data_IF_287684073808
#
_entry.id   IF_287684073808
#
_cell.length_a   1.000
_cell.length_b   1.000
_cell.length_c   1.000
_cell.angle_alpha   90.00
_cell.angle_beta   90.00
_cell.angle_gamma   90.00
#
_symmetry.space_group_name_H-M   'P 1'
#
loop_
_entity.id
_entity.type
_entity.pdbx_description
1 polymer ?
#
# COMPACT_ATOMS: atom_id res chain seq x y z
N UNK A 1 -68.17 17.23 41.97
CA UNK A 1 -67.00 18.22 41.56
C UNK A 1 -65.83 18.03 41.74
N UNK A 2 -64.81 17.31 41.20
CA UNK A 2 -63.73 16.94 41.87
C UNK A 2 -61.99 17.71 41.25
N UNK A 3 -61.87 19.03 41.76
CA UNK A 3 -60.69 19.69 41.17
C UNK A 3 -59.11 19.27 41.02
N UNK A 4 -59.12 19.16 39.94
CA UNK A 4 -57.79 18.24 39.65
C UNK A 4 -56.60 19.69 39.90
N UNK A 5 -55.46 19.99 40.49
CA UNK A 5 -54.65 20.82 40.92
C UNK A 5 -53.50 20.24 39.77
N UNK A 6 -53.17 20.94 38.88
CA UNK A 6 -51.90 20.66 37.71
C UNK A 6 -50.25 21.60 38.31
N UNK A 7 -49.84 20.80 38.42
CA UNK A 7 -48.45 21.20 39.42
C UNK A 7 -47.21 20.92 37.73
N UNK A 8 -47.15 22.24 37.48
CA UNK A 8 -46.14 22.60 36.36
C UNK A 8 -44.84 22.52 37.24
N UNK A 9 -44.03 21.73 36.72
CA UNK A 9 -43.07 21.27 37.21
C UNK A 9 -41.64 21.92 36.28
N UNK A 10 -41.02 23.22 36.16
CA UNK A 10 -39.82 24.24 35.47
C UNK A 10 -39.02 23.11 35.39
N UNK A 11 -39.01 22.21 34.42
CA UNK A 11 -37.50 22.07 34.53
C UNK A 11 -36.43 22.87 33.16
N UNK A 12 -36.16 23.85 33.52
CA UNK A 12 -34.61 24.42 33.31
C UNK A 12 -33.18 23.52 33.52
N UNK A 13 -33.04 22.51 32.18
CA UNK A 13 -32.13 21.62 32.30
C UNK A 13 -31.29 22.52 31.28
N UNK A 14 -30.61 23.52 31.67
CA UNK A 14 -29.17 24.02 31.22
C UNK A 14 -28.58 23.67 30.21
N UNK A 15 -28.49 23.32 29.68
CA UNK A 15 -27.63 22.03 28.36
C UNK A 15 -26.25 23.72 28.26
N UNK A 16 -25.35 23.29 29.21
CA UNK A 16 -24.09 23.40 29.21
C UNK A 16 -23.03 22.55 27.99
N UNK A 17 -23.24 22.83 26.86
CA UNK A 17 -22.60 21.93 25.69
C UNK A 17 -21.18 22.35 26.34
N UNK A 18 -20.70 21.35 27.13
CA UNK A 18 -19.29 20.79 27.24
C UNK A 18 -18.96 20.64 25.46
N UNK A 19 -18.52 21.23 25.03
CA UNK A 19 -17.52 20.37 23.50
C UNK A 19 -16.10 20.38 24.02
N UNK A 20 -16.07 18.99 23.97
CA UNK A 20 -14.51 18.60 24.81
C UNK A 20 -13.81 18.94 23.59
N UNK A 21 -13.18 20.37 24.06
CA UNK A 21 -12.07 20.40 22.54
C UNK A 21 -10.63 19.36 23.49
N UNK A 22 -10.44 18.80 22.61
CA UNK A 22 -9.13 17.63 22.53
C UNK A 22 -7.93 18.82 23.10
N UNK A 23 -7.57 18.33 24.12
CA UNK A 23 -6.23 18.88 24.38
C UNK A 23 -5.22 17.55 23.61
N UNK A 24 -5.11 17.61 22.42
CA UNK A 24 -3.39 17.56 22.05
C UNK A 24 -2.80 18.56 21.70
N UNK A 25 -2.11 17.98 22.96
CA UNK A 25 -0.28 19.63 23.03
C UNK A 25 -0.38 19.63 21.44
N UNK A 26 -0.60 20.98 21.44
CA UNK A 26 0.37 21.46 20.02
C UNK A 26 1.52 20.57 19.54
N UNK A 27 2.28 20.45 20.44
CA UNK A 27 3.23 19.58 19.99
C UNK A 27 3.32 17.89 19.42
N UNK A 28 2.26 17.36 19.89
CA UNK A 28 1.98 15.96 19.08
C UNK A 28 1.42 16.24 17.79
N UNK A 29 0.97 17.06 17.57
CA UNK A 29 0.42 16.81 16.31
C UNK A 29 1.61 17.69 15.27
N UNK A 30 2.43 18.39 15.68
CA UNK A 30 3.47 18.66 15.14
C UNK A 30 4.58 18.16 14.50
N UNK A 31 4.59 17.20 15.80
CA UNK A 31 5.90 15.87 15.58
C UNK A 31 5.19 15.25 14.85
N UNK A 32 3.98 14.84 14.45
CA UNK A 32 3.75 13.85 13.28
C UNK A 32 3.32 14.39 12.01
N UNK A 33 2.85 15.56 12.45
CA UNK A 33 2.98 16.37 10.67
C UNK A 33 4.11 16.62 9.97
N UNK A 34 5.55 16.89 10.96
CA UNK A 34 6.80 16.58 10.52
C UNK A 34 7.69 15.43 10.06
N UNK A 35 6.70 13.90 10.80
CA UNK A 35 6.96 12.66 10.44
C UNK A 35 6.05 12.22 8.95
N UNK A 36 5.46 13.01 8.85
CA UNK A 36 4.64 12.62 7.83
C UNK A 36 5.17 13.19 6.71
N UNK A 37 6.10 14.69 6.40
CA UNK A 37 6.20 15.67 5.60
C UNK A 37 7.93 14.74 5.33
N UNK A 38 8.35 14.27 6.49
CA UNK A 38 10.17 13.57 6.18
C UNK A 38 9.70 11.91 5.48
N UNK A 39 8.71 11.87 5.68
CA UNK A 39 8.08 10.11 4.66
C UNK A 39 8.07 10.51 3.66
N UNK A 40 7.14 11.61 3.18
CA UNK A 40 6.97 12.19 1.08
C UNK A 40 8.15 12.17 1.10
N UNK A 41 9.03 13.23 1.76
CA UNK A 41 10.29 13.69 1.18
C UNK A 41 11.19 12.23 0.79
N UNK A 42 11.43 11.56 1.92
CA UNK A 42 11.76 10.06 1.26
C UNK A 42 11.43 9.24 0.26
N UNK A 43 10.56 9.11 0.41
CA UNK A 43 8.84 8.53 -1.22
C UNK A 43 9.63 9.34 -2.32
N UNK A 44 9.43 10.70 -2.53
CA UNK A 44 9.75 11.66 -3.36
C UNK A 44 10.96 11.47 -3.83
N UNK A 45 11.99 11.28 -3.20
CA UNK A 45 13.60 11.25 -3.60
C UNK A 45 13.73 9.63 -3.35
N UNK A 46 12.81 8.70 -3.35
CA UNK A 46 13.39 7.21 -3.21
C UNK A 46 14.01 6.97 -4.79
N UNK A 47 15.09 6.26 -4.60
CA UNK A 47 15.99 5.77 -5.92
C UNK A 47 16.24 4.04 -5.57
N UNK A 48 15.64 3.55 -6.62
CA UNK A 48 15.81 2.13 -6.62
C UNK A 48 17.66 1.71 -6.38
N UNK A 49 17.71 1.40 -5.13
CA UNK A 49 19.19 0.79 -4.40
C UNK A 49 20.09 1.71 -5.09
N UNK A 50 19.76 2.93 -4.54
CA UNK A 50 20.71 4.15 -4.38
C UNK A 50 21.86 3.80 -3.99
N UNK A 51 22.40 3.06 -2.53
CA UNK A 51 23.06 2.97 -2.20
C UNK A 51 24.34 2.01 -2.77
N UNK A 52 23.70 1.37 -3.24
CA UNK A 52 24.70 0.31 -4.29
C UNK A 52 25.18 0.88 -6.12
N UNK A 53 24.51 2.29 -5.78
CA UNK A 53 24.76 2.76 -7.46
C UNK A 53 25.65 3.73 -6.98
N UNK A 54 26.06 4.19 -5.84
CA UNK A 54 26.99 5.20 -5.03
C UNK A 54 28.15 4.45 -5.00
N UNK A 55 28.19 3.07 -4.39
CA UNK A 55 29.65 2.33 -3.89
C UNK A 55 29.92 1.60 -5.33
N UNK A 56 29.72 1.87 -6.31
CA UNK A 56 30.36 1.99 -7.98
C UNK A 56 30.69 0.23 -7.72
N UNK A 57 29.46 -0.56 -7.19
CA UNK A 57 29.48 -1.85 -6.91
C UNK A 57 29.22 -2.73 -8.30
N UNK A 58 29.96 -2.16 -9.38
CA UNK A 58 30.35 -2.72 -10.76
C UNK A 58 28.87 -3.10 -11.37
N UNK A 59 27.48 -2.82 -10.93
CA UNK A 59 25.96 -3.53 -11.28
C UNK A 59 25.79 -2.33 -12.52
N UNK A 60 26.26 -2.89 -13.77
CA UNK A 60 25.17 -1.74 -14.83
C UNK A 60 23.99 -1.28 -14.56
N UNK A 61 24.05 0.10 -14.56
CA UNK A 61 22.76 0.73 -14.50
C UNK A 61 21.63 -0.06 -15.37
N UNK A 62 22.37 -0.79 -16.20
CA UNK A 62 20.90 -1.50 -17.19
C UNK A 62 20.20 -2.75 -17.26
N UNK A 63 20.78 -2.98 -15.64
CA UNK A 63 20.30 -4.01 -14.80
C UNK A 63 19.13 -3.47 -13.90
N UNK A 64 19.13 -2.66 -13.30
CA UNK A 64 18.47 -2.24 -12.15
C UNK A 64 17.20 -1.49 -12.91
N UNK A 65 16.17 -1.58 -12.29
CA UNK A 65 15.05 -1.14 -12.46
C UNK A 65 14.75 0.40 -11.98
N UNK A 66 14.44 1.46 -13.23
CA UNK A 66 13.58 2.79 -12.96
C UNK A 66 12.32 2.90 -11.71
N UNK A 67 12.24 2.06 -11.27
CA UNK A 67 10.87 2.11 -10.82
C UNK A 67 10.56 0.57 -9.35
N UNK A 68 9.81 1.24 -8.59
CA UNK A 68 9.40 0.17 -7.74
C UNK A 68 7.99 -0.57 -8.14
N UNK A 69 7.87 -1.25 -8.29
CA UNK A 69 6.85 -2.27 -8.95
C UNK A 69 5.68 -3.01 -7.66
N UNK A 70 4.58 -2.64 -7.17
CA UNK A 70 3.95 -3.08 -6.43
C UNK A 70 2.61 -3.81 -7.16
N UNK A 71 2.42 -4.82 -6.42
CA UNK A 71 1.38 -5.62 -6.40
C UNK A 71 0.46 -5.84 -5.62
N UNK A 72 -1.13 -5.74 -5.46
CA UNK A 72 -1.84 -5.33 -4.52
C UNK A 72 -2.73 -6.52 -4.89
N UNK A 73 -2.94 -7.91 -3.99
CA UNK A 73 -4.25 -8.45 -4.07
C UNK A 73 -5.08 -8.42 -2.74
N UNK A 74 -6.34 -8.95 -2.71
CA UNK A 74 -7.49 -9.37 -2.23
C UNK A 74 -8.86 -9.59 -2.90
N UNK A 75 -9.80 -9.68 -2.22
CA UNK A 75 -10.99 -10.59 -2.72
C UNK A 75 -11.85 -8.93 -3.22
N UNK A 76 -12.92 -9.37 -4.30
CA UNK A 76 -13.39 -7.86 -4.19
C UNK A 76 -13.82 -7.32 -3.55
N UNK A 77 -14.49 -6.15 -3.64
CA UNK A 77 -14.65 -5.31 -2.65
C UNK A 77 -13.79 -4.75 -0.96
N UNK A 78 -12.77 -5.81 -1.00
CA UNK A 78 -11.57 -5.61 0.01
C UNK A 78 -10.92 -4.02 0.13
N UNK A 79 -11.34 -3.18 -1.16
CA UNK A 79 -10.85 -2.14 -0.81
C UNK A 79 -8.58 -1.49 -1.74
N UNK A 80 -8.66 -2.79 -2.39
CA UNK A 80 -7.77 -2.43 -2.76
C UNK A 80 -7.82 -1.07 -3.90
N UNK A 81 -8.73 -0.84 -4.48
CA UNK A 81 -8.72 0.82 -5.26
C UNK A 81 -8.70 1.92 -4.43
N UNK A 82 -9.56 1.61 -3.55
CA UNK A 82 -9.60 2.83 -2.26
C UNK A 82 -7.95 2.94 -1.78
N UNK A 83 -7.34 2.11 -1.28
CA UNK A 83 -5.69 2.05 -0.94
C UNK A 83 -4.94 2.68 -1.74
N UNK A 84 -4.89 2.69 -3.11
CA UNK A 84 -4.08 3.23 -4.05
C UNK A 84 -4.11 4.72 -4.32
N UNK A 85 -5.81 4.87 -4.12
CA UNK A 85 -6.20 6.36 -3.93
C UNK A 85 -5.79 7.01 -2.78
N UNK A 86 -5.78 6.18 -1.55
CA UNK A 86 -5.24 6.67 0.24
C UNK A 86 -3.36 7.23 -0.26
N UNK A 87 -2.95 5.87 -0.77
CA UNK A 87 -1.50 6.64 -0.90
C UNK A 87 -1.46 7.76 -2.07
N UNK A 88 -1.95 7.63 -3.24
CA UNK A 88 -1.91 8.98 -4.10
C UNK A 88 -2.27 10.43 -3.17
N UNK A 89 -3.07 10.18 -2.71
CA UNK A 89 -3.45 11.70 -1.44
C UNK A 89 -2.81 11.88 -0.72
N UNK A 90 -2.00 10.77 0.52
CA UNK A 90 -1.22 11.31 1.08
C UNK A 90 -0.15 11.14 0.70
N UNK A 91 0.58 10.97 -0.58
CA UNK A 91 1.98 11.37 -1.09
C UNK A 91 2.09 12.48 -1.68
N UNK A 92 0.94 13.23 -2.22
CA UNK A 92 1.01 14.07 -3.01
C UNK A 92 -0.10 15.32 -2.40
N UNK A 93 -0.56 15.13 -0.81
CA UNK A 93 -0.92 16.21 0.21
C UNK A 93 -1.99 16.65 -0.78
N UNK A 94 -2.25 16.10 -1.47
CA UNK A 94 -3.69 16.71 -2.33
C UNK A 94 -5.41 15.61 -1.96
N UNK A 95 -6.36 16.39 -2.01
CA UNK A 95 -7.65 16.03 -2.30
C UNK A 95 -8.51 15.31 -3.32
N UNK A 96 -8.07 15.83 -4.55
CA UNK A 96 -8.15 14.94 -5.74
C UNK A 96 -7.49 14.46 -6.62
N UNK A 97 -7.69 13.27 -7.07
CA UNK A 97 -6.99 12.03 -7.67
C UNK A 97 -6.64 12.65 -9.14
N UNK A 98 -5.55 13.09 -9.84
CA UNK A 98 -5.29 13.34 -11.30
C UNK A 98 -6.42 12.53 -12.22
N UNK A 99 -6.62 12.85 -13.79
CA UNK A 99 -7.46 12.24 -14.03
C UNK A 99 -6.85 10.75 -15.22
N UNK A 100 -5.64 10.91 -15.02
CA UNK A 100 -4.88 9.41 -15.42
C UNK A 100 -5.03 8.56 -14.06
N UNK A 101 -5.35 8.87 -12.90
CA UNK A 101 -5.49 7.65 -11.91
C UNK A 101 -6.87 7.71 -11.65
N UNK A 102 -7.76 8.48 -11.51
CA UNK A 102 -9.30 8.38 -11.56
C UNK A 102 -9.90 7.74 -12.83
N UNK A 103 -9.49 7.78 -14.50
CA UNK A 103 -9.80 6.88 -15.32
C UNK A 103 -9.43 5.34 -15.19
N UNK A 104 -8.21 5.02 -14.52
CA UNK A 104 -7.47 3.86 -14.45
C UNK A 104 -8.10 2.80 -12.84
N UNK A 105 -8.59 3.84 -12.40
CA UNK A 105 -9.01 3.32 -10.68
C UNK A 105 -10.62 3.17 -10.82
N UNK A 106 -11.11 3.20 -11.86
CA UNK A 106 -12.35 3.18 -12.17
C UNK A 106 -13.33 2.02 -11.32
N UNK A 107 -14.21 2.41 -10.18
CA UNK A 107 -14.47 1.33 -9.51
C UNK A 107 -16.29 0.93 -10.10
N UNK A 108 -15.67 -0.17 -10.90
CA UNK A 108 -16.79 -0.52 -11.36
C UNK A 108 -18.19 -1.56 -10.34
N UNK A 109 -19.16 -1.22 -10.61
CA UNK A 109 -20.18 -1.93 -9.77
C UNK A 109 -19.79 -3.59 -9.14
N UNK A 110 -20.65 -3.94 -8.01
CA UNK A 110 -20.30 -5.48 -8.08
C UNK A 110 -20.63 -6.47 -9.18
N UNK A 111 -21.69 -6.33 -9.66
CA UNK A 111 -22.41 -6.82 -11.02
C UNK A 111 -21.88 -6.79 -11.82
N UNK A 112 -20.97 -5.84 -12.31
CA UNK A 112 -19.94 -5.53 -13.47
C UNK A 112 -18.50 -5.91 -13.35
N UNK A 113 -18.30 -6.66 -11.75
CA UNK A 113 -17.12 -7.24 -11.26
C UNK A 113 -16.74 -9.01 -12.12
N UNK A 114 -15.40 -8.78 -13.23
CA UNK A 114 -15.19 -9.88 -14.32
C UNK A 114 -14.51 -10.55 -13.30
N UNK A 115 -14.06 -10.56 -11.99
CA UNK A 115 -12.76 -10.97 -11.22
C UNK A 115 -11.49 -10.27 -11.99
N UNK A 116 -10.55 -10.98 -11.29
CA UNK A 116 -9.07 -10.49 -11.54
C UNK A 116 -8.89 -11.19 -13.23
N UNK A 117 -9.48 -10.59 -14.08
CA UNK A 117 -9.34 -10.11 -15.46
C UNK A 117 -8.57 -9.20 -15.76
N UNK A 118 -8.28 -8.35 -14.90
CA UNK A 118 -8.18 -7.11 -15.76
C UNK A 118 -6.63 -6.30 -14.60
N UNK A 119 -5.66 -6.00 -15.20
CA UNK A 119 -4.13 -6.10 -14.26
C UNK A 119 -3.55 -4.60 -14.87
N UNK A 120 -4.23 -3.66 -13.97
CA UNK A 120 -4.13 -1.95 -14.38
C UNK A 120 -2.47 -1.43 -13.32
N UNK A 121 -2.26 -0.78 -14.12
CA UNK A 121 -0.54 -0.24 -13.86
C UNK A 121 -1.25 1.85 -13.57
N UNK A 122 -1.41 1.75 -12.55
CA UNK A 122 -1.18 3.17 -12.09
C UNK A 122 0.39 3.71 -10.99
N UNK A 123 0.77 4.88 -11.98
CA UNK A 123 1.90 5.33 -11.31
C UNK A 123 1.86 6.65 -9.87
N UNK A 124 1.71 6.26 -8.65
CA UNK A 124 1.60 6.72 -7.85
C UNK A 124 2.52 7.73 -7.75
N UNK A 125 3.96 7.56 -8.18
CA UNK A 125 5.01 8.40 -8.44
C UNK A 125 5.24 8.56 -9.28
N UNK A 126 5.46 9.78 -10.25
CA UNK A 126 6.40 9.87 -11.36
C UNK A 126 8.20 10.00 -11.03
N UNK A 127 8.66 10.07 -11.85
CA UNK A 127 10.11 10.31 -12.48
C UNK A 127 10.30 11.74 -12.23
N UNK A 128 11.06 12.05 -11.46
CA UNK A 128 11.24 13.53 -11.27
C UNK A 128 12.40 13.91 -11.49
N UNK A 129 13.49 14.66 -11.73
CA UNK A 129 14.66 15.27 -11.47
C UNK A 129 14.78 15.40 -9.95
N UNK A 130 15.73 14.93 -9.40
CA UNK A 130 15.77 15.00 -7.72
C UNK A 130 16.09 16.56 -7.74
N UNK A 131 15.48 17.29 -6.70
CA UNK A 131 15.99 18.65 -6.58
C UNK A 131 16.92 19.12 -5.63
N UNK A 132 17.30 19.90 -6.51
CA UNK A 132 18.65 20.66 -5.88
C UNK A 132 18.72 20.47 -4.00
N UNK A 133 17.40 21.35 -4.07
CA UNK A 133 17.09 21.33 -2.37
C UNK A 133 17.03 20.17 -1.99
N UNK A 134 16.49 18.94 -1.74
CA UNK A 134 17.12 17.71 -1.52
C UNK A 134 18.14 17.22 -1.29
N UNK A 135 19.10 18.02 -2.34
CA UNK A 135 20.13 17.39 -1.88
C UNK A 135 20.95 18.58 -0.46
N UNK A 136 20.37 19.70 -0.68
CA UNK A 136 20.99 20.51 0.29
C UNK A 136 20.28 19.82 1.90
N UNK A 137 19.59 19.70 1.88
CA UNK A 137 18.53 19.18 3.00
C UNK A 137 19.73 17.84 3.58
N UNK A 138 19.51 17.06 2.33
CA UNK A 138 20.11 15.22 3.05
C UNK A 138 22.03 15.89 3.74
N UNK A 139 22.25 16.98 2.82
CA UNK A 139 23.91 17.22 3.81
C UNK A 139 23.88 17.96 5.05
N UNK A 140 22.90 18.78 5.08
CA UNK A 140 22.50 19.22 6.86
C UNK A 140 22.85 18.44 7.54
N UNK A 141 21.41 17.05 7.34
CA UNK A 141 21.42 16.15 8.17
C UNK A 141 22.83 14.89 8.75
N UNK A 142 23.22 14.63 7.35
CA UNK A 142 24.67 14.00 7.49
C UNK A 142 25.58 14.71 8.40
N UNK A 143 26.00 16.27 8.15
CA UNK A 143 26.34 16.84 9.37
C UNK A 143 26.19 17.31 10.50
N UNK A 144 25.41 16.64 11.05
CA UNK A 144 24.59 15.84 12.39
C UNK A 144 24.47 16.95 13.51
N UNK A 145 23.65 18.27 12.58
CA UNK A 145 23.21 19.60 13.91
C UNK A 145 24.13 20.01 14.47
N UNK A 146 25.22 20.21 13.62
CA UNK A 146 26.62 21.40 14.17
C UNK A 146 25.65 22.75 13.53
N UNK A 147 25.98 23.86 13.91
CA UNK A 147 26.01 24.95 13.55
C UNK A 147 26.81 24.96 12.41
N UNK A 148 26.87 24.72 11.63
CA UNK A 148 27.97 25.12 10.31
C UNK A 148 27.39 26.60 10.09
N UNK A 149 27.95 27.46 9.97
CA UNK A 149 28.31 28.42 9.53
C UNK A 149 27.49 28.48 7.70
N UNK A 150 26.14 29.20 7.32
CA UNK A 150 25.48 29.05 6.25
C UNK A 150 27.13 28.84 4.68
N UNK A 151 28.00 29.92 5.19
CA UNK A 151 28.92 30.33 3.99
C UNK A 151 29.80 28.99 3.88
N UNK A 152 29.77 28.18 5.12
CA UNK A 152 30.84 26.93 4.92
C UNK A 152 30.18 25.69 4.22
N UNK A 153 28.61 25.85 4.66
CA UNK A 153 27.80 24.75 3.84
C UNK A 153 27.96 25.14 2.43
N UNK A 154 27.33 26.77 1.95
CA UNK A 154 27.54 26.55 0.57
C UNK A 154 29.00 26.42 -0.10
N UNK A 155 30.33 26.36 0.56
CA UNK A 155 31.63 25.96 0.13
C UNK A 155 31.38 24.75 -0.18
N UNK A 156 31.13 24.10 0.37
CA UNK A 156 30.99 22.22 0.92
C UNK A 156 30.16 22.05 -0.55
N UNK A 157 28.95 22.53 -0.77
CA UNK A 157 27.75 22.57 -1.62
C UNK A 157 28.35 22.65 -3.08
N UNK A 158 29.01 23.56 -2.72
CA UNK A 158 29.92 24.29 -4.23
C UNK A 158 30.97 23.37 -4.74
N UNK A 159 31.90 22.72 -3.54
CA UNK A 159 32.73 21.21 -3.82
C UNK A 159 32.07 20.40 -4.35
N UNK A 160 31.01 19.74 -4.04
CA UNK A 160 29.90 19.08 -4.31
C UNK A 160 29.56 18.99 -5.94
N UNK A 161 28.76 20.03 -6.12
CA UNK A 161 28.80 20.43 -7.33
C UNK A 161 29.54 20.23 -8.70
N UNK A 162 30.67 21.21 -8.36
CA UNK A 162 31.90 21.24 -8.89
C UNK A 162 32.68 19.96 -9.45
N UNK A 163 32.90 19.35 -8.64
CA UNK A 163 33.28 17.95 -8.57
C UNK A 163 32.40 16.42 -9.60
N UNK A 164 30.79 17.08 -9.59
CA UNK A 164 29.84 16.32 -10.46
C UNK A 164 30.02 17.07 -12.22
N UNK A 165 30.82 17.95 -12.17
CA UNK A 165 30.20 19.08 -13.46
C UNK A 165 31.08 18.13 -14.88
N UNK A 166 31.44 16.40 -14.84
CA UNK A 166 32.14 15.90 -15.60
C UNK A 166 31.14 14.83 -16.06
N UNK A 167 29.88 14.07 -15.63
CA UNK A 167 28.60 13.46 -16.45
C UNK A 167 27.56 14.15 -16.13
N UNK A 168 27.00 14.46 -16.80
CA UNK A 168 25.48 15.10 -17.31
C UNK A 168 24.50 14.43 -17.24
N UNK A 169 24.75 13.15 -16.53
CA UNK A 169 24.09 12.36 -16.04
C UNK A 169 23.09 12.99 -15.09
N UNK A 170 21.52 13.63 -15.72
CA UNK A 170 20.35 14.07 -14.57
C UNK A 170 20.36 13.15 -13.48
N UNK A 171 20.39 13.16 -12.55
CA UNK A 171 19.88 12.49 -11.53
C UNK A 171 18.12 12.15 -11.40
N UNK A 172 17.86 11.30 -11.85
CA UNK A 172 16.10 10.76 -11.70
C UNK A 172 15.92 10.62 -10.39
N UNK A 173 14.91 10.49 -9.58
CA UNK A 173 13.90 9.67 -8.98
C UNK A 173 13.74 8.21 -9.35
N UNK A 174 12.61 7.65 -8.57
CA UNK A 174 12.88 5.99 -9.38
C UNK A 174 11.04 6.57 -9.31
N UNK A 175 10.35 5.74 -10.45
CA UNK A 175 8.91 5.67 -10.03
C UNK A 175 8.50 4.76 -9.48
N UNK A 176 7.28 4.69 -8.60
CA UNK A 176 6.29 3.64 -7.75
C UNK A 176 4.93 3.21 -8.77
N UNK A 177 4.94 2.65 -9.27
CA UNK A 177 3.53 1.91 -9.73
C UNK A 177 3.29 0.67 -8.90
N UNK A 178 1.76 1.30 -8.96
CA UNK A 178 0.94 0.11 -7.60
C UNK A 178 0.10 -0.97 -9.32
N UNK A 179 -0.08 -2.06 -8.78
CA UNK A 179 -1.16 -2.59 -9.50
C UNK A 179 -2.02 -3.26 -9.29
N UNK A 180 -3.49 -2.77 -9.30
CA UNK A 180 -4.62 -3.12 -9.03
C UNK A 180 -4.82 -4.53 -9.45
N UNK A 181 -5.32 -5.30 -8.85
CA UNK A 181 -6.03 -7.18 -9.66
C UNK A 181 -7.31 -6.59 -9.18
N UNK A 182 -8.36 -6.86 -10.39
CA UNK A 182 -9.72 -6.85 -9.78
C UNK A 182 -10.21 -7.56 -8.86
N UNK A 183 -9.68 -8.26 -7.98
CA UNK A 183 -10.00 -8.89 -7.34
C UNK A 183 -10.60 -10.28 -7.53
N UNK A 184 -9.80 -11.06 -6.12
CA UNK A 184 -10.26 -12.67 -6.17
C UNK A 184 -11.70 -12.74 -6.12
N UNK A 185 -12.23 -13.87 -6.32
CA UNK A 185 -13.57 -14.33 -6.27
C UNK A 185 -13.90 -15.57 -6.38
N UNK A 186 -13.30 -16.44 -7.07
CA UNK A 186 -13.33 -17.83 -7.51
C UNK A 186 -12.59 -18.52 -6.22
N UNK A 187 -11.33 -18.12 -6.59
CA UNK A 187 -10.15 -18.55 -5.41
C UNK A 187 -9.81 -20.23 -5.67
N UNK A 188 -10.10 -20.31 -7.24
CA UNK A 188 -9.81 -21.83 -7.86
C UNK A 188 -8.34 -21.61 -8.51
N UNK A 189 -8.05 -22.79 -8.81
CA UNK A 189 -6.84 -23.51 -9.23
C UNK A 189 -6.66 -22.26 -10.40
N UNK A 190 -7.57 -21.87 -11.37
CA UNK A 190 -7.59 -21.10 -12.80
C UNK A 190 -6.99 -19.59 -12.03
N UNK A 191 -7.96 -19.11 -11.04
CA UNK A 191 -7.44 -17.98 -10.44
C UNK A 191 -5.82 -18.12 -9.62
N UNK A 192 -5.49 -18.81 -8.92
CA UNK A 192 -3.99 -19.20 -8.58
C UNK A 192 -3.16 -19.20 -9.37
N UNK A 193 -3.30 -19.92 -11.20
CA UNK A 193 -2.62 -19.61 -12.30
C UNK A 193 -2.42 -18.34 -12.63
N UNK A 194 -3.87 -17.68 -12.73
CA UNK A 194 -3.27 -16.44 -13.06
C UNK A 194 -2.24 -15.29 -12.37
N UNK A 195 -2.92 -15.76 -10.98
CA UNK A 195 -1.51 -14.59 -9.84
C UNK A 195 -0.41 -15.08 -10.14
N UNK A 196 0.11 -16.37 -9.92
CA UNK A 196 1.13 -17.20 -10.48
C UNK A 196 2.15 -16.42 -11.61
N UNK A 197 1.68 -16.52 -12.91
CA UNK A 197 2.09 -15.53 -13.82
C UNK A 197 2.27 -14.36 -13.92
N UNK A 198 1.02 -13.73 -12.59
CA UNK A 198 1.63 -12.13 -12.28
C UNK A 198 2.58 -11.97 -11.32
N UNK A 199 2.54 -12.91 -10.67
CA UNK A 199 3.97 -12.95 -9.55
C UNK A 199 5.34 -13.29 -10.51
N UNK A 200 4.83 -13.89 -11.53
CA UNK A 200 6.43 -14.20 -12.89
C UNK A 200 6.75 -12.91 -13.50
N UNK A 201 6.32 -11.96 -13.42
CA UNK A 201 6.13 -10.81 -14.18
C UNK A 201 6.06 -11.32 -16.12
N UNK A 202 5.00 -12.11 -16.07
CA UNK A 202 5.03 -12.66 -17.05
C UNK A 202 3.55 -11.59 -17.90
N UNK A 203 2.85 -11.13 -17.49
CA UNK A 203 1.53 -10.51 -18.23
C UNK A 203 2.32 -8.73 -18.81
N UNK A 204 1.23 -8.82 -19.49
CA UNK A 204 1.44 -7.52 -20.29
C UNK A 204 0.18 -6.74 -19.36
N UNK A 205 0.87 -4.81 -19.30
CA UNK A 205 -0.03 -4.28 -18.67
C UNK A 205 -1.55 -3.97 -19.74
N UNK A 206 -2.27 -3.55 -18.77
CA UNK A 206 -3.93 -3.39 -19.45
C UNK A 206 -4.16 -4.47 -20.49
N UNK A 207 -3.17 -5.79 -20.03
CA UNK A 207 -3.91 -7.19 -20.60
C UNK A 207 -4.99 -7.58 -19.48
N UNK A 208 -5.91 -8.44 -20.39
CA UNK A 208 -7.35 -9.41 -20.09
C UNK A 208 -6.11 -10.40 -19.89
N UNK A 209 -6.23 -11.19 -18.29
CA UNK A 209 -5.78 -12.41 -17.89
C UNK A 209 -6.35 -13.26 -18.31
N UNK A 210 -6.96 -13.98 -18.81
CA UNK A 210 -8.07 -14.76 -18.97
C UNK A 210 -7.33 -15.84 -19.81
N UNK A 211 -7.22 -17.30 -19.05
CA UNK A 211 -6.84 -18.42 -19.71
C UNK A 211 -8.32 -19.28 -21.18
N UNK A 212 -7.39 -19.55 -21.95
CA UNK A 212 -8.32 -20.12 -23.49
C UNK A 212 -9.24 -21.38 -22.94
N UNK A 213 -10.04 -21.52 -23.22
CA UNK A 213 -11.04 -22.35 -22.86
C UNK A 213 -11.38 -23.92 -24.40
N UNK A 214 -10.34 -23.31 -24.69
CA UNK A 214 -9.94 -24.44 -26.40
C UNK A 214 -8.58 -24.24 -26.72
N UNK A 215 -8.33 -25.63 -27.63
CA UNK A 215 -6.81 -25.53 -28.31
C UNK A 215 -7.14 -25.75 -29.32
N UNK A 216 -5.90 -25.30 -29.82
CA UNK A 216 -5.69 -25.01 -31.07
C UNK A 216 -5.02 -26.37 -31.87
N UNK A 217 -6.04 -27.04 -32.75
CA UNK A 217 -5.70 -28.69 -32.98
C UNK A 217 -4.69 -28.87 -33.87
N UNK A 218 -3.76 -27.37 -34.77
CA UNK A 218 -2.81 -27.17 -35.55
C UNK A 218 -1.11 -27.39 -33.94
N UNK A 219 -1.73 -26.87 -32.82
CA UNK A 219 -0.57 -26.82 -31.93
C UNK A 219 -0.14 -28.21 -31.19
N UNK A 220 0.14 -29.21 -31.86
CA UNK A 220 -0.17 -30.80 -31.46
C UNK A 220 0.44 -30.56 -29.94
N UNK A 221 1.71 -29.83 -29.51
CA UNK A 221 1.77 -29.58 -28.41
C UNK A 221 1.13 -29.00 -26.99
N UNK A 222 0.03 -28.44 -27.58
CA UNK A 222 -0.72 -27.72 -26.54
C UNK A 222 -1.84 -28.94 -26.11
N UNK A 223 -1.74 -30.20 -26.01
CA UNK A 223 -2.55 -31.10 -25.98
C UNK A 223 -1.67 -31.60 -24.46
N UNK A 224 -0.47 -31.64 -24.41
CA UNK A 224 -0.11 -31.71 -23.52
C UNK A 224 0.13 -30.46 -22.33
N UNK A 225 -0.51 -30.10 -22.46
CA UNK A 225 -0.55 -28.83 -21.13
C UNK A 225 -1.68 -28.98 -20.50
N UNK A 226 -1.75 -28.13 -19.74
CA UNK A 226 -3.24 -28.32 -18.74
C UNK A 226 -3.98 -27.14 -19.23
N UNK A 227 -5.26 -27.26 -18.98
CA UNK A 227 -6.08 -26.02 -19.20
C UNK A 227 -5.89 -24.87 -18.87
N UNK A 228 -5.58 -25.01 -17.24
CA UNK A 228 -5.05 -23.56 -16.42
C UNK A 228 -3.65 -23.15 -16.66
N UNK A 229 -2.70 -23.80 -17.96
CA UNK A 229 -1.64 -23.11 -18.39
C UNK A 229 -1.83 -23.04 -20.13
N UNK A 230 -3.13 -22.94 -20.51
CA UNK A 230 -3.02 -22.51 -21.86
C UNK A 230 -3.69 -20.49 -21.56
N UNK A 231 -2.48 -19.85 -21.64
CA UNK A 231 -2.61 -18.47 -21.70
C UNK A 231 -2.16 -17.99 -23.01
N UNK A 232 -2.81 -16.89 -23.77
CA UNK A 232 -2.59 -16.58 -24.72
C UNK A 232 -1.25 -15.68 -24.88
N UNK A 233 -0.07 -16.01 -26.39
CA UNK A 233 0.64 -15.46 -26.08
C UNK A 233 0.97 -13.74 -26.59
N UNK A 234 -0.34 -13.33 -26.53
CA UNK A 234 -0.23 -11.72 -26.47
C UNK A 234 -0.33 -10.99 -25.03
N UNK A 235 -0.81 -12.00 -23.65
CA UNK A 235 -0.43 -11.30 -22.95
C UNK A 235 0.78 -12.20 -22.26
N UNK A 236 1.05 -12.94 -22.82
CA UNK A 236 3.13 -13.01 -22.30
C UNK A 236 4.20 -11.99 -22.98
N UNK A 237 4.67 -11.73 -21.62
CA UNK A 237 5.97 -11.38 -22.12
C UNK A 237 7.07 -11.87 -22.08
N UNK A 238 8.00 -12.42 -23.13
CA UNK A 238 9.06 -12.95 -23.43
C UNK A 238 10.41 -12.40 -22.40
N UNK A 239 11.04 -12.89 -21.81
CA UNK A 239 12.26 -12.44 -20.80
C UNK A 239 11.77 -12.45 -19.37
N UNK A 240 13.58 -12.78 -18.83
CA UNK A 240 13.55 -12.94 -17.57
C UNK A 240 14.16 -11.75 -17.34
N UNK A 241 13.44 -10.52 -16.97
CA UNK A 241 14.18 -9.34 -16.73
C UNK A 241 13.09 -9.02 -15.37
N UNK A 242 14.18 -8.37 -14.16
CA UNK A 242 13.65 -8.52 -13.16
C UNK A 242 12.58 -6.56 -13.05
N UNK A 243 12.83 -5.97 -13.97
CA UNK A 243 12.15 -4.70 -13.83
C UNK A 243 10.53 -5.28 -14.24
N UNK A 244 10.47 -6.65 -14.04
CA UNK A 244 8.79 -6.85 -14.90
C UNK A 244 8.22 -7.68 -13.73
N UNK A 245 9.09 -7.96 -12.96
CA UNK A 245 8.62 -8.21 -11.65
C UNK A 245 8.01 -7.91 -10.50
N UNK A 246 7.10 -7.64 -9.81
CA UNK A 246 6.83 -7.01 -9.09
C UNK A 246 7.48 -7.27 -8.01
N UNK A 247 8.33 -6.47 -7.10
CA UNK A 247 9.14 -6.18 -6.09
C UNK A 247 8.55 -5.80 -4.97
N UNK A 248 7.41 -5.94 -4.76
CA UNK A 248 6.72 -6.14 -3.26
C UNK A 248 5.13 -6.13 -3.56
N UNK A 249 4.69 -6.92 -2.64
CA UNK A 249 3.23 -7.64 -2.82
C UNK A 249 2.14 -6.98 -1.81
N UNK A 250 1.20 -6.64 -1.64
CA UNK A 250 0.11 -6.40 -0.90
C UNK A 250 -1.16 -7.10 -0.88
N UNK A 251 -1.68 -7.73 0.29
CA UNK A 251 -2.87 -8.10 -0.06
C UNK A 251 -3.46 -7.62 1.08
N UNK A 252 -4.47 -6.92 0.37
CA UNK A 252 -5.86 -5.73 1.08
C UNK A 252 -7.10 -7.26 1.24
N UNK A 253 -7.75 -6.70 2.64
CA UNK A 253 -8.73 -7.49 3.35
C UNK A 253 -10.14 -6.29 3.31
N UNK A 254 -11.18 -6.93 3.89
CA UNK A 254 -12.10 -5.96 4.34
C UNK A 254 -12.09 -6.53 5.95
N UNK A 255 -11.77 -5.12 6.69
CA UNK A 255 -11.62 -5.37 8.13
C UNK A 255 -12.98 -5.41 9.25
N UNK A 256 -13.96 -5.17 8.11
CA UNK A 256 -15.28 -5.37 8.58
C UNK A 256 -15.75 -6.29 8.65
N UNK A 257 -15.19 -7.47 8.64
CA UNK A 257 -16.17 -8.76 7.90
C UNK A 257 -15.28 -9.32 9.62
N UNK A 258 -15.99 -10.13 9.83
CA UNK A 258 -16.00 -11.05 11.24
C UNK A 258 -14.87 -11.75 11.56
N UNK A 259 -15.03 -12.80 10.04
CA UNK A 259 -13.64 -13.63 10.07
C UNK A 259 -13.17 -13.20 8.52
N UNK A 260 -11.46 -13.23 8.89
CA UNK A 260 -10.43 -12.24 7.85
C UNK A 260 -9.32 -13.18 7.92
N UNK A 261 -8.81 -14.17 6.49
CA UNK A 261 -9.83 -13.93 5.11
C UNK A 261 -11.48 -14.91 6.13
N UNK A 262 -12.30 -15.15 5.10
CA UNK A 262 -13.56 -15.58 5.38
C UNK A 262 -13.52 -16.80 5.03
N UNK A 263 -13.81 -17.74 5.80
CA UNK A 263 -13.80 -19.26 6.01
C UNK A 263 -12.25 -20.00 5.56
N UNK A 264 -12.75 -21.24 5.46
CA UNK A 264 -11.23 -22.31 5.40
C UNK A 264 -10.83 -22.40 3.76
N UNK A 265 -11.96 -21.48 3.24
CA UNK A 265 -11.14 -21.67 1.24
C UNK A 265 -10.23 -20.61 1.03
N UNK A 266 -10.89 -19.60 1.28
CA UNK A 266 -10.35 -18.41 1.39
C UNK A 266 -9.01 -18.22 2.18
N UNK A 267 -9.09 -18.97 3.22
CA UNK A 267 -7.47 -19.03 3.97
C UNK A 267 -6.65 -19.78 3.70
N UNK A 268 -6.99 -20.76 3.19
CA UNK A 268 -6.05 -22.02 2.49
C UNK A 268 -5.50 -20.95 1.32
N UNK A 269 -6.64 -20.29 -0.03
CA UNK A 269 -5.89 -19.89 -1.16
C UNK A 269 -4.84 -18.68 -0.36
N UNK A 270 -5.09 -17.94 0.04
CA UNK A 270 -4.17 -16.90 0.61
C UNK A 270 -2.87 -17.86 1.19
N UNK A 271 -2.91 -18.43 1.92
CA UNK A 271 -1.81 -18.86 2.88
C UNK A 271 -0.82 -19.61 1.52
N UNK A 272 -1.33 -20.44 0.47
CA UNK A 272 -0.50 -20.87 -0.58
C UNK A 272 0.01 -20.05 -1.54
N UNK A 273 -0.85 -18.75 -1.68
CA UNK A 273 0.23 -17.62 -2.60
C UNK A 273 0.80 -17.33 -1.37
N UNK A 274 0.80 -16.99 -0.63
CA UNK A 274 1.77 -16.29 0.07
C UNK A 274 3.12 -17.13 0.31
N UNK A 275 2.80 -18.15 0.44
CA UNK A 275 4.00 -19.07 0.18
C UNK A 275 4.33 -19.60 -0.84
N UNK A 276 3.97 -19.41 -2.10
CA UNK A 276 4.58 -19.38 -3.14
C UNK A 276 5.07 -18.20 -3.60
N UNK A 277 4.96 -16.48 -2.91
CA UNK A 277 5.68 -15.75 -2.69
C UNK A 277 6.85 -16.04 -1.74
N UNK A 278 7.14 -16.19 -0.97
CA UNK A 278 7.96 -16.37 -0.09
C UNK A 278 9.18 -17.08 -0.86
N UNK A 279 8.76 -18.47 -1.59
CA UNK A 279 9.58 -19.22 -2.39
C UNK A 279 10.08 -18.56 -3.17
N UNK A 280 9.80 -17.33 -3.64
CA UNK A 280 10.30 -16.31 -4.42
C UNK A 280 11.00 -15.41 -4.33
N UNK A 281 11.36 -15.04 -2.88
CA UNK A 281 12.04 -14.30 -2.13
C UNK A 281 11.52 -13.05 -1.82
N UNK A 282 9.78 -12.75 -1.86
CA UNK A 282 9.54 -11.90 -1.37
C UNK A 282 9.60 -12.20 0.33
N UNK A 283 10.46 -11.58 1.13
CA UNK A 283 10.18 -11.76 2.56
C UNK A 283 9.16 -11.69 3.31
N UNK A 284 8.47 -10.29 3.24
CA UNK A 284 7.67 -9.37 3.53
C UNK A 284 6.31 -9.62 2.75
N UNK A 285 5.53 -10.30 2.60
CA UNK A 285 4.38 -9.92 2.12
C UNK A 285 3.11 -9.19 2.92
N UNK A 286 2.91 -8.22 2.65
CA UNK A 286 1.98 -6.52 3.28
C UNK A 286 0.63 -7.50 3.71
N UNK A 287 -0.30 -7.20 4.67
CA UNK A 287 -1.44 -7.16 4.62
C UNK A 287 -2.27 -5.58 5.12
N UNK A 288 -3.00 -5.67 4.86
CA UNK A 288 -3.75 -4.29 4.83
C UNK A 288 -4.93 -4.39 4.85
N UNK A 289 -5.89 -4.43 6.01
CA UNK A 289 -7.25 -3.99 6.29
C UNK A 289 -7.67 -3.28 6.06
N UNK A 290 -9.16 -2.87 5.35
CA UNK A 290 -9.54 -1.43 5.23
C UNK A 290 -10.77 -1.62 5.82
N UNK A 291 -11.77 -1.05 5.73
CA UNK A 291 -13.02 -0.73 5.76
C UNK A 291 -12.94 -0.75 7.49
N UNK A 292 -12.40 0.27 8.27
CA UNK A 292 -12.45 0.14 9.62
C UNK A 292 -13.49 0.90 10.16
N UNK A 293 -13.68 2.23 9.35
CA UNK A 293 -14.82 2.82 9.41
C UNK A 293 -16.24 2.02 10.09
N UNK A 294 -16.77 0.75 8.91
CA UNK A 294 -17.96 0.39 9.03
C UNK A 294 -17.62 -0.66 10.74
N UNK A 295 -16.39 -0.84 10.88
CA UNK A 295 -16.13 -1.38 12.46
C UNK A 295 -16.33 -1.08 13.62
N UNK A 296 -16.37 0.69 13.40
CA UNK A 296 -16.82 1.62 14.07
C UNK A 296 -18.10 1.82 13.99
N UNK A 297 -18.42 1.92 13.17
CA UNK A 297 -20.19 2.31 12.97
C UNK A 297 -21.09 1.32 14.00
N UNK A 298 -20.56 -0.05 12.98
CA UNK A 298 -21.05 -1.65 13.95
C UNK A 298 -20.80 -1.26 15.34
N UNK A 299 -19.23 -0.84 16.00
CA UNK A 299 -19.63 -1.11 17.31
C UNK A 299 -20.21 -0.27 18.18
N UNK A 300 -20.99 0.95 17.45
CA UNK A 300 -21.48 1.68 18.57
C UNK A 300 -23.02 1.70 18.40
N UNK A 301 -23.62 0.85 17.03
CA UNK A 301 -25.35 0.27 16.79
C UNK A 301 -24.86 -0.46 17.88
N UNK A 302 -24.11 -1.59 18.00
CA UNK A 302 -24.33 -2.65 19.07
C UNK A 302 -24.47 -2.14 20.34
N UNK A 303 -23.63 -1.30 20.92
CA UNK A 303 -23.64 -0.49 22.21
C UNK A 303 -24.68 -0.23 22.89
N UNK A 304 -25.10 1.07 21.88
CA UNK A 304 -26.73 1.57 21.97
C UNK A 304 -27.37 0.86 21.91
N UNK A 305 -27.93 -0.42 21.23
CA UNK A 305 -28.93 -1.08 21.25
C UNK A 305 -28.46 -2.34 22.92
N UNK A 306 -27.64 -2.44 23.04
CA UNK A 306 -26.99 -3.05 24.68
C UNK A 306 -27.44 -2.41 25.66
N UNK A 307 -26.99 -1.54 25.59
CA UNK A 307 -26.81 -0.30 26.84
C UNK A 307 -28.32 0.59 26.63
N UNK A 308 -28.54 1.21 25.84
CA UNK A 308 -29.13 2.31 25.82
C UNK A 308 -28.62 3.72 25.52
N UNK A 309 -27.13 4.06 25.90
CA UNK A 309 -26.54 5.09 26.02
C UNK A 309 -25.20 5.00 24.74
N UNK A 310 -25.24 6.12 24.48
CA UNK A 310 -24.37 6.36 23.74
C UNK A 310 -22.83 6.38 24.26
N UNK A 311 -21.73 5.68 23.88
CA UNK A 311 -20.73 5.54 24.46
C UNK A 311 -19.80 6.76 24.57
N UNK A 312 -18.73 7.14 25.44
CA UNK A 312 -17.65 7.73 25.56
C UNK A 312 -16.86 7.93 24.32
N UNK A 313 -16.28 8.76 24.27
CA UNK A 313 -15.51 8.84 23.11
C UNK A 313 -13.86 7.87 23.17
N UNK A 314 -13.68 7.86 24.30
CA UNK A 314 -12.64 7.18 25.12
C UNK A 314 -12.55 5.79 24.94
N UNK A 315 -14.04 5.41 25.51
CA UNK A 315 -14.53 3.78 25.69
C UNK A 315 -14.33 2.79 24.15
N UNK A 316 -15.31 3.98 23.43
CA UNK A 316 -15.65 4.09 21.89
C UNK A 316 -13.88 3.32 21.39
N UNK A 317 -13.05 4.35 21.54
CA UNK A 317 -11.76 4.08 20.76
C UNK A 317 -10.91 2.99 21.63
N UNK A 318 -10.71 2.46 23.11
CA UNK A 318 -10.26 1.86 23.45
C UNK A 318 -11.20 0.36 23.30
N UNK A 319 -12.41 0.16 22.64
CA UNK A 319 -13.20 -0.88 22.53
C UNK A 319 -13.22 -1.45 21.08
N UNK A 320 -12.40 -0.33 20.01
CA UNK A 320 -12.11 -0.09 18.71
C UNK A 320 -10.63 -0.78 18.62
N UNK A 321 -9.78 -0.29 19.66
CA UNK A 321 -8.08 -1.03 19.81
C UNK A 321 -8.51 -2.88 19.68
N UNK A 322 -9.30 -3.19 21.00
CA UNK A 322 -9.27 -4.07 21.51
C UNK A 322 -9.67 -5.35 20.28
N UNK A 323 -10.87 -4.90 19.63
CA UNK A 323 -11.27 -5.22 18.13
C UNK A 323 -10.09 -5.27 17.11
N UNK A 324 -9.36 -4.15 16.50
CA UNK A 324 -8.48 -4.33 15.96
C UNK A 324 -7.59 -4.86 15.98
N UNK A 325 -7.23 -5.48 17.61
CA UNK A 325 -5.80 -6.43 17.62
C UNK A 325 -6.04 -7.83 17.96
N UNK A 326 -7.10 -7.99 18.58
CA UNK A 326 -8.11 -9.40 18.22
C UNK A 326 -8.08 -9.64 16.40
N UNK A 327 -8.24 -9.27 15.67
CA UNK A 327 -8.67 -9.18 14.34
C UNK A 327 -6.85 -9.11 13.37
N UNK A 328 -6.41 -8.68 14.07
CA UNK A 328 -4.59 -8.81 13.52
C UNK A 328 -4.15 -10.03 13.99
N UNK A 329 -4.59 -10.40 15.11
CA UNK A 329 -4.29 -11.54 15.85
C UNK A 329 -4.57 -12.75 15.27
N UNK A 330 -6.01 -12.74 15.06
CA UNK A 330 -6.67 -13.67 13.74
C UNK A 330 -5.92 -13.71 12.36
N UNK A 331 -5.80 -12.93 11.74
CA UNK A 331 -4.96 -13.02 10.53
C UNK A 331 -3.55 -13.69 10.73
N UNK A 332 -3.06 -13.20 11.71
CA UNK A 332 -1.24 -13.55 11.53
C UNK A 332 -1.38 -14.95 11.82
N UNK A 333 -1.99 -15.92 12.64
CA UNK A 333 -2.39 -17.04 12.90
C UNK A 333 -3.12 -17.71 11.61
N UNK A 334 -4.20 -17.58 11.15
CA UNK A 334 -4.49 -18.15 9.85
C UNK A 334 -3.31 -17.94 8.69
N UNK A 335 -3.10 -16.89 8.32
CA UNK A 335 -2.16 -16.91 7.27
C UNK A 335 -0.88 -17.14 7.52
N UNK A 336 -0.73 -17.23 9.15
CA UNK A 336 1.37 -17.72 9.09
C UNK A 336 2.59 -16.19 8.96
N UNK A 337 1.66 -15.48 9.18
CA UNK A 337 2.47 -14.21 8.66
C UNK A 337 3.14 -13.50 10.10
N UNK A 338 3.88 -12.46 9.83
CA UNK A 338 4.15 -11.72 10.79
C UNK A 338 3.39 -10.33 11.32
N UNK A 339 3.40 -10.22 12.55
CA UNK A 339 2.25 -8.87 13.32
C UNK A 339 2.41 -7.68 12.82
N UNK A 340 3.75 -7.53 12.38
CA UNK A 340 4.55 -6.42 11.77
C UNK A 340 4.36 -6.12 10.15
N UNK A 341 3.82 -6.96 9.78
CA UNK A 341 3.13 -7.30 8.18
C UNK A 341 1.71 -6.96 7.84
N UNK A 342 0.93 -6.58 9.42
CA UNK A 342 -0.58 -6.25 9.54
C UNK A 342 -0.18 -4.84 9.80
N UNK A 343 -1.24 -4.16 8.91
CA UNK A 343 -1.95 -2.64 9.15
C UNK A 343 -3.30 -2.40 8.90
N UNK A 344 -4.04 -1.33 9.77
CA UNK A 344 -5.16 -0.82 9.32
C UNK A 344 -5.10 0.51 8.72
N UNK A 345 -5.93 0.57 7.20
CA UNK A 345 -5.87 1.80 6.77
C UNK A 345 -7.29 2.05 6.35
N UNK A 346 -7.55 3.16 6.90
CA UNK A 346 -8.72 4.02 6.65
C UNK A 346 -9.15 4.72 5.46
N UNK A 347 -10.29 5.20 4.89
CA UNK A 347 -10.35 5.77 3.58
C UNK A 347 -10.66 6.78 3.81
N UNK A 348 -10.31 8.00 3.36
CA UNK A 348 -10.67 9.16 3.12
C UNK A 348 -12.05 9.64 3.07
N UNK A 349 -12.76 9.53 4.41
CA UNK A 349 -14.32 9.72 4.26
C UNK A 349 -14.59 11.33 5.14
N UNK A 350 -13.35 11.30 6.05
CA UNK A 350 -13.90 12.53 7.00
C UNK A 350 -13.78 13.69 6.47
N UNK A 351 -14.54 14.76 7.39
CA UNK A 351 -14.03 16.10 7.21
C UNK A 351 -13.13 16.81 8.35
N UNK A 352 -12.28 15.73 9.24
CA UNK A 352 -11.74 15.76 10.04
C UNK A 352 -10.18 15.37 9.78
N UNK A 353 -9.57 16.79 9.80
CA UNK A 353 -8.44 17.23 9.54
C UNK A 353 -7.17 16.26 10.94
N UNK A 354 -7.25 15.57 11.69
CA UNK A 354 -6.90 14.70 12.81
C UNK A 354 -6.62 13.24 12.18
N UNK A 355 -7.81 12.80 11.92
CA UNK A 355 -7.92 11.68 11.03
C UNK A 355 -7.47 11.64 9.85
N UNK A 356 -7.48 12.51 9.06
CA UNK A 356 -6.62 12.90 7.94
C UNK A 356 -5.44 12.48 8.14
N UNK A 357 -4.36 13.40 9.07
CA UNK A 357 -3.30 13.52 9.31
C UNK A 357 -2.77 11.76 9.88
N UNK A 358 -3.85 11.26 10.59
CA UNK A 358 -3.41 9.74 11.03
C UNK A 358 -3.45 8.64 9.35
N UNK A 359 -4.71 9.01 9.37
CA UNK A 359 -4.13 8.10 7.85
C UNK A 359 -3.03 8.70 6.80
N UNK A 360 -2.79 9.76 7.01
CA UNK A 360 -1.96 10.15 5.66
C UNK A 360 -0.43 9.35 6.43
N UNK A 361 -0.09 9.21 7.81
CA UNK A 361 0.76 8.96 8.02
C UNK A 361 1.18 7.24 8.52
N UNK A 362 0.15 6.37 8.23
CA UNK A 362 -0.47 5.21 8.20
C UNK A 362 0.19 4.81 6.80
N UNK A 363 -0.77 5.29 5.48
CA UNK A 363 -0.43 5.17 4.28
C UNK A 363 1.14 5.51 3.98
N UNK A 364 1.77 6.91 4.53
CA UNK A 364 2.78 6.71 4.02
C UNK A 364 3.99 6.09 4.55
N UNK A 365 3.67 5.52 6.36
CA UNK A 365 4.49 4.40 6.57
C UNK A 365 4.23 2.87 5.95
N UNK A 366 3.38 2.69 5.36
CA UNK A 366 3.09 1.23 4.54
C UNK A 366 3.79 1.57 3.32
N UNK A 367 3.54 2.18 2.28
CA UNK A 367 3.98 2.47 1.19
C UNK A 367 5.57 3.25 1.04
N UNK A 368 6.70 3.43 1.79
CA UNK A 368 8.03 3.15 2.47
C UNK A 368 8.12 2.14 2.99
N UNK A 369 8.01 1.40 3.47
CA UNK A 369 7.95 0.17 3.93
C UNK A 369 7.61 -0.70 2.45
N UNK A 370 6.53 -0.70 2.18
CA UNK A 370 6.69 -1.57 0.13
C UNK A 370 8.11 -1.48 -0.56
N UNK A 371 8.16 0.22 -0.36
CA UNK A 371 9.50 0.56 -1.53
C UNK A 371 10.78 -0.05 -0.81
N UNK A 372 11.05 -0.26 0.92
CA UNK A 372 12.08 -0.62 1.21
C UNK A 372 12.16 -2.36 0.64
N UNK A 373 11.20 -2.74 0.39
CA UNK A 373 10.84 -4.19 0.44
C UNK A 373 11.42 -4.70 -0.89
N UNK A 374 10.91 -3.63 -1.68
CA UNK A 374 10.86 -3.26 -3.04
C UNK A 374 12.55 -3.68 -3.15
N UNK A 375 13.24 -2.73 -2.69
CA UNK A 375 14.69 -2.91 -2.57
C UNK A 375 15.71 -4.02 -2.29
N UNK A 376 14.86 -5.05 -1.37
CA UNK A 376 15.51 -5.80 -0.31
C UNK A 376 15.03 -6.86 -1.60
N UNK A 377 14.25 -7.43 -2.52
CA UNK A 377 13.81 -7.91 -3.15
C UNK A 377 14.79 -8.05 -4.48
N UNK A 378 15.25 -6.65 -4.82
CA UNK A 378 15.88 -6.54 -6.16
C UNK A 378 17.11 -7.16 -6.05
N UNK A 379 17.47 -6.67 -4.38
CA UNK A 379 18.74 -6.95 -4.04
C UNK A 379 19.44 -8.36 -4.25
N UNK A 380 18.19 -9.23 -3.65
CA UNK A 380 18.11 -10.21 -3.45
C UNK A 380 18.32 -11.55 -5.31
N UNK A 381 17.43 -10.90 -6.12
CA UNK A 381 17.57 -11.08 -7.41
C UNK A 381 19.17 -11.13 -7.80
N UNK A 382 19.85 -10.15 -7.63
CA UNK A 382 21.27 -9.45 -8.58
C UNK A 382 22.14 -10.18 -7.48
N UNK A 383 21.94 -10.62 -6.34
CA UNK A 383 22.88 -11.24 -5.84
C UNK A 383 22.78 -12.87 -6.54
N UNK A 384 21.99 -13.32 -6.50
CA UNK A 384 21.57 -14.80 -7.05
C UNK A 384 22.35 -14.87 -8.23
N UNK A 385 21.83 -14.09 -9.57
CA UNK A 385 22.15 -13.74 -10.71
C UNK A 385 23.84 -13.89 -10.74
N UNK A 386 24.20 -13.07 -9.75
CA UNK A 386 26.15 -12.94 -9.39
C UNK A 386 26.67 -14.29 -9.11
N UNK A 387 25.95 -15.01 -7.85
CA UNK A 387 26.18 -16.36 -7.86
C UNK A 387 26.54 -17.08 -9.08
N UNK A 388 25.51 -17.37 -9.90
CA UNK A 388 24.99 -18.36 -10.89
C UNK A 388 25.92 -18.04 -12.09
N UNK A 389 26.86 -16.80 -12.16
CA UNK A 389 28.27 -16.36 -12.64
C UNK A 389 28.95 -16.78 -12.51
N UNK A 390 29.43 -17.29 -11.61
CA UNK A 390 31.05 -17.62 -10.47
C UNK A 390 30.96 -19.22 -11.24
N UNK A 391 29.91 -20.25 -11.47
CA UNK A 391 29.90 -21.64 -11.69
C UNK A 391 29.59 -21.62 -13.23
#
# INVERSE_FOLDING_TARGET
MLTRESVQSNNLSSKIAFSPSRYTSPSIDNLIKKQIQDLRDRINNYKVLAHLRESGAGISSRDLPDHADIIIFGPTGSGKSSLIRTFYRALHNTKELGDDIQEKLSIKQKDENEGTTEFTAVVIKKQTKIDEEYKKNQIRITTGNQTINDDEFEEQYRKIRNKGKRSKDTELSSKIIAHDTRGQIWMDEREMRQLHILIKGKVKDKTKVEQRNYRYAYLLWEFWKRDQDLFPNTILQKGKSIKRKPHSLIFVFDGSMDEIPNGEEETKFYKDIIQMARRRKYVYPQIVLTCVDKIEDKLVEEEELKTGQQLDFFEKEQKLREIMDYKEEKVVLNLGIQRSSVHFIENYKTKDEEQKIRIDYKALRLLHECVQQSDSYIQSNIQEKNKCLIF
#
